data_IF_273074311063
#
_entry.id   IF_273074311063
#
_cell.length_a   1.000
_cell.length_b   1.000
_cell.length_c   1.000
_cell.angle_alpha   90.00
_cell.angle_beta   90.00
_cell.angle_gamma   90.00
#
_symmetry.space_group_name_H-M   'P 1'
#
loop_
_entity.id
_entity.type
_entity.pdbx_description
1 polymer ?
#
# COMPACT_ATOMS: atom_id res chain seq x y z
N UNK A 1 -1.04 18.43 -6.11
CA UNK A 1 -0.29 17.46 -5.71
C UNK A 1 -0.07 17.41 -3.81
N UNK A 2 -0.52 16.55 -3.18
CA UNK A 2 -0.21 16.09 -2.06
C UNK A 2 -1.78 15.08 -1.24
N UNK A 3 -1.40 13.50 -1.88
CA UNK A 3 -2.35 12.74 -1.52
C UNK A 3 -1.46 12.37 -0.67
N UNK A 4 -2.26 11.41 0.66
CA UNK A 4 -2.21 10.79 1.33
C UNK A 4 -1.34 11.36 2.74
N UNK A 5 -1.97 12.02 3.45
CA UNK A 5 -1.47 12.84 4.81
C UNK A 5 -0.63 13.77 4.73
N UNK A 6 -0.01 14.27 3.17
CA UNK A 6 0.43 15.37 3.12
C UNK A 6 1.91 15.47 3.04
N UNK A 7 2.76 16.18 3.48
CA UNK A 7 4.26 16.40 3.48
C UNK A 7 4.48 15.68 4.39
N UNK A 8 5.80 14.58 4.35
CA UNK A 8 6.41 13.92 5.67
C UNK A 8 7.26 15.28 6.23
N UNK A 9 6.76 14.86 7.67
CA UNK A 9 7.35 16.32 8.90
C UNK A 9 8.69 15.70 9.65
N UNK A 10 8.23 14.25 10.26
CA UNK A 10 9.88 13.09 10.71
C UNK A 10 9.74 12.22 9.91
N UNK A 11 10.63 11.28 10.43
CA UNK A 11 10.80 9.96 9.85
C UNK A 11 12.05 9.42 11.36
N UNK A 12 11.03 8.51 11.78
CA UNK A 12 11.70 7.43 12.82
C UNK A 12 12.54 5.82 11.91
N UNK A 13 13.64 5.78 12.08
CA UNK A 13 14.90 4.92 11.40
C UNK A 13 14.96 4.16 12.36
N UNK A 14 14.34 3.07 12.29
CA UNK A 14 14.47 1.46 13.37
C UNK A 14 15.83 0.71 13.02
N UNK A 15 16.72 0.69 13.82
CA UNK A 15 17.53 -0.41 13.00
C UNK A 15 17.35 -1.84 13.95
N UNK A 16 17.71 -2.48 12.88
CA UNK A 16 16.88 -4.33 13.05
C UNK A 16 17.80 -5.14 13.40
N UNK A 17 19.23 -4.60 13.33
CA UNK A 17 20.62 -4.94 13.23
C UNK A 17 21.91 -4.55 13.84
N UNK A 18 22.44 -5.17 14.69
CA UNK A 18 23.86 -4.75 14.24
C UNK A 18 24.86 -4.83 13.55
N UNK A 19 25.45 -3.66 12.98
CA UNK A 19 26.39 -3.32 11.47
C UNK A 19 27.94 -3.43 12.72
N UNK A 20 28.61 -4.43 11.42
CA UNK A 20 29.99 -4.88 12.20
C UNK A 20 30.81 -3.04 11.99
N UNK A 21 31.10 -2.99 10.38
CA UNK A 21 31.45 -2.22 10.06
C UNK A 21 30.59 -0.79 9.03
N UNK A 22 30.79 0.28 8.64
CA UNK A 22 30.26 0.45 7.66
C UNK A 22 28.45 1.08 8.48
N UNK A 23 28.01 1.32 7.51
CA UNK A 23 26.19 1.10 7.63
C UNK A 23 25.61 2.59 7.93
N UNK A 24 26.26 3.24 8.84
CA UNK A 24 26.20 4.40 9.46
C UNK A 24 25.13 5.05 7.98
N UNK A 25 24.06 5.91 9.41
CA UNK A 25 22.84 6.69 8.49
C UNK A 25 23.61 8.28 8.94
N UNK A 26 24.29 8.80 8.25
CA UNK A 26 25.15 10.13 7.80
C UNK A 26 24.22 11.39 7.32
N UNK A 27 24.17 12.54 8.20
CA UNK A 27 23.23 13.49 7.97
C UNK A 27 24.77 14.68 7.22
N UNK A 28 25.04 14.72 6.36
CA UNK A 28 26.52 15.45 5.38
C UNK A 28 25.89 16.94 5.39
N UNK A 29 24.76 17.53 5.52
CA UNK A 29 24.82 18.84 6.20
C UNK A 29 24.95 19.27 7.35
N UNK A 30 24.91 18.33 7.97
CA UNK A 30 24.62 18.92 9.70
C UNK A 30 26.04 18.24 10.27
N UNK A 31 26.50 19.56 10.72
CA UNK A 31 27.97 19.47 11.56
C UNK A 31 28.04 19.41 12.75
N UNK A 32 27.25 19.86 13.62
CA UNK A 32 27.25 20.02 15.13
C UNK A 32 26.36 19.23 15.92
N UNK A 33 27.44 18.29 16.60
CA UNK A 33 26.55 17.84 17.92
C UNK A 33 26.53 18.28 19.05
N UNK A 34 24.78 17.98 19.36
CA UNK A 34 24.66 19.20 20.57
C UNK A 34 25.19 18.24 21.96
N UNK A 35 24.84 16.94 21.59
CA UNK A 35 26.25 15.94 22.68
C UNK A 35 26.92 15.15 21.81
N UNK A 36 28.07 15.49 21.77
CA UNK A 36 29.28 14.64 20.95
C UNK A 36 29.15 13.17 21.22
N UNK A 37 29.30 12.67 20.29
CA UNK A 37 29.58 10.96 21.33
C UNK A 37 30.57 10.82 21.57
N UNK A 38 31.27 10.25 22.31
CA UNK A 38 32.49 9.85 22.78
C UNK A 38 33.28 9.48 21.31
N UNK A 39 34.65 9.95 21.54
CA UNK A 39 36.04 9.90 20.54
C UNK A 39 35.85 8.52 19.75
N UNK A 40 35.70 7.40 21.31
CA UNK A 40 36.06 6.04 20.26
C UNK A 40 35.01 5.75 19.71
N UNK A 41 33.71 6.00 19.92
CA UNK A 41 32.40 5.86 19.73
C UNK A 41 32.69 6.95 17.60
N UNK A 42 33.36 8.37 17.61
CA UNK A 42 33.22 8.16 16.72
C UNK A 42 34.41 7.93 15.86
N UNK A 43 35.68 6.94 16.19
CA UNK A 43 36.52 6.59 15.21
C UNK A 43 36.25 5.41 14.89
N UNK A 44 34.84 4.95 15.19
CA UNK A 44 34.31 3.27 14.80
C UNK A 44 33.50 3.83 13.23
N UNK A 45 33.42 5.08 12.97
CA UNK A 45 32.83 5.78 11.97
C UNK A 45 33.31 5.17 10.45
N UNK A 46 32.78 4.49 9.60
CA UNK A 46 33.49 4.67 8.03
C UNK A 46 33.90 5.89 7.54
N UNK A 47 34.84 6.14 6.33
CA UNK A 47 35.36 7.15 5.67
C UNK A 47 33.83 8.09 5.12
N UNK A 48 32.56 7.09 4.73
CA UNK A 48 31.10 8.15 4.48
C UNK A 48 30.57 8.58 6.20
N UNK A 49 31.05 7.94 7.45
CA UNK A 49 30.15 8.26 8.45
C UNK A 49 30.96 9.66 8.60
N UNK A 50 31.83 9.78 8.62
CA UNK A 50 32.73 10.85 8.98
C UNK A 50 32.50 12.22 8.24
N UNK A 51 31.55 12.37 7.10
CA UNK A 51 31.15 13.15 6.44
C UNK A 51 30.11 14.45 7.05
N UNK A 52 29.52 14.21 7.72
CA UNK A 52 29.02 14.67 8.90
C UNK A 52 28.61 14.53 10.00
N UNK A 53 27.43 14.16 10.71
CA UNK A 53 27.21 13.99 12.01
C UNK A 53 26.32 12.79 11.58
N UNK A 54 26.59 11.58 11.72
CA UNK A 54 26.74 10.21 11.61
C UNK A 54 26.20 8.96 12.65
N UNK A 55 25.11 8.44 12.26
CA UNK A 55 24.73 7.14 13.56
C UNK A 55 25.11 6.04 13.52
N UNK A 56 25.64 5.12 14.29
CA UNK A 56 25.90 3.64 14.13
C UNK A 56 25.21 3.05 13.93
N UNK A 57 24.42 2.15 13.35
CA UNK A 57 23.11 1.17 13.41
C UNK A 57 23.53 0.29 14.80
N UNK A 58 22.57 0.24 15.59
CA UNK A 58 22.39 -1.08 16.56
C UNK A 58 20.94 -1.29 16.88
N UNK A 59 21.21 -2.50 16.98
CA UNK A 59 19.78 -3.40 16.53
C UNK A 59 18.71 -3.05 18.24
N UNK A 60 17.31 -2.50 18.24
CA UNK A 60 16.94 -1.66 19.00
C UNK A 60 16.81 -0.69 18.81
N UNK A 61 17.98 0.19 18.48
CA UNK A 61 17.87 1.58 18.61
C UNK A 61 17.17 2.59 17.42
N UNK A 62 16.51 3.86 17.48
CA UNK A 62 15.60 4.44 16.78
C UNK A 62 16.27 5.52 16.54
N UNK A 63 16.66 6.04 15.39
CA UNK A 63 16.62 7.20 14.87
C UNK A 63 15.83 8.00 14.19
N UNK A 64 15.12 9.36 14.96
CA UNK A 64 14.23 10.29 14.90
C UNK A 64 14.78 11.58 14.65
N UNK A 65 14.51 12.10 13.82
CA UNK A 65 14.30 13.76 12.79
C UNK A 65 13.35 14.31 12.17
N UNK A 66 13.05 15.49 12.05
CA UNK A 66 12.59 16.42 11.65
C UNK A 66 12.91 16.42 10.29
N UNK A 67 11.93 16.59 9.39
CA UNK A 67 12.96 17.00 7.77
C UNK A 67 11.62 18.10 7.53
N UNK A 68 11.39 19.09 8.55
CA UNK A 68 10.93 20.24 8.16
C UNK A 68 11.30 21.48 9.69
N UNK A 69 11.61 22.44 9.49
CA UNK A 69 11.32 23.08 10.21
C UNK A 69 10.13 23.83 11.04
N UNK A 70 10.07 24.48 11.89
CA UNK A 70 8.73 25.25 12.71
C UNK A 70 7.41 25.71 12.07
N UNK A 71 8.42 26.28 10.87
CA UNK A 71 7.28 27.21 9.65
C UNK A 71 6.80 26.55 8.59
N UNK A 72 6.88 25.07 8.58
CA UNK A 72 6.63 23.98 8.11
C UNK A 72 8.06 23.93 6.50
N UNK A 73 8.90 24.49 6.48
CA UNK A 73 9.46 24.58 5.17
C UNK A 73 10.88 23.07 5.65
N UNK A 74 10.89 22.99 4.42
CA UNK A 74 12.01 21.44 3.89
C UNK A 74 13.22 21.97 5.30
N UNK A 75 13.88 21.21 6.31
CA UNK A 75 15.01 21.69 6.78
C UNK A 75 15.96 20.45 5.91
N UNK A 76 17.08 21.17 5.15
CA UNK A 76 18.25 21.28 4.56
C UNK A 76 19.04 20.22 5.18
N UNK A 77 19.08 20.47 6.79
CA UNK A 77 20.07 19.71 7.85
C UNK A 77 19.19 18.70 8.04
N UNK A 78 17.97 18.06 7.45
CA UNK A 78 18.02 16.66 7.91
C UNK A 78 18.20 15.76 6.64
N UNK A 79 18.51 16.10 5.44
CA UNK A 79 18.95 15.58 4.47
C UNK A 79 20.15 14.47 4.64
N UNK A 80 19.78 12.89 4.52
CA UNK A 80 20.58 12.00 5.02
C UNK A 80 20.74 10.93 4.13
N UNK A 81 21.47 10.19 4.03
CA UNK A 81 21.93 8.71 3.39
C UNK A 81 22.59 7.89 4.13
N UNK A 82 22.35 6.06 3.50
CA UNK A 82 22.81 5.28 4.21
C UNK A 82 24.30 4.60 3.54
N UNK A 83 25.13 4.72 4.61
CA UNK A 83 26.66 4.91 4.26
C UNK A 83 27.06 3.27 3.33
N UNK A 84 28.01 2.62 2.79
CA UNK A 84 28.06 1.26 2.47
C UNK A 84 28.05 0.95 3.94
N UNK A 85 27.36 -0.82 3.82
CA UNK A 85 27.75 -1.61 4.54
C UNK A 85 29.29 -2.39 4.52
N UNK A 86 30.13 -2.56 4.99
CA UNK A 86 31.62 -2.84 4.78
C UNK A 86 31.55 -4.14 4.95
N UNK A 87 30.83 -4.46 6.38
CA UNK A 87 30.99 -5.94 7.02
C UNK A 87 29.50 -5.61 7.68
N UNK A 88 28.87 -6.92 7.44
CA UNK A 88 27.63 -7.20 8.32
C UNK A 88 26.54 -7.37 7.54
N UNK A 89 25.44 -6.79 7.51
CA UNK A 89 23.99 -6.63 7.35
C UNK A 89 23.22 -5.96 7.63
N UNK A 90 22.53 -4.84 7.10
CA UNK A 90 22.04 -3.73 7.97
C UNK A 90 20.17 -4.44 7.45
N UNK A 91 19.63 -4.54 8.44
CA UNK A 91 18.36 -4.07 8.34
C UNK A 91 17.48 -3.20 8.78
N UNK A 92 16.58 -2.19 8.45
CA UNK A 92 15.88 -1.19 8.91
C UNK A 92 14.67 -1.48 8.93
N UNK A 93 13.24 -0.26 9.56
CA UNK A 93 12.61 -0.50 9.33
C UNK A 93 12.14 0.81 9.00
N UNK A 94 11.46 2.09 8.38
CA UNK A 94 11.73 3.34 8.29
C UNK A 94 9.89 3.71 8.63
N UNK A 95 9.89 4.38 9.70
CA UNK A 95 8.46 5.22 9.53
C UNK A 95 8.00 6.46 9.51
N UNK A 96 7.48 6.76 8.47
CA UNK A 96 7.26 8.27 7.94
C UNK A 96 6.16 8.75 8.82
N UNK A 97 6.39 9.51 9.17
CA UNK A 97 5.15 10.54 10.19
C UNK A 97 4.74 12.01 9.09
N UNK A 98 3.43 12.29 8.73
CA UNK A 98 2.96 13.08 7.72
C UNK A 98 2.16 14.03 8.50
N UNK A 99 2.33 15.07 8.03
CA UNK A 99 1.67 16.73 8.83
C UNK A 99 -0.14 16.02 8.67
N UNK A 100 -0.89 15.80 8.14
CA UNK A 100 -2.26 15.24 8.35
C UNK A 100 -2.25 13.70 8.67
N UNK A 101 -3.37 13.30 9.14
CA UNK A 101 -3.76 11.62 8.97
C UNK A 101 -3.85 11.39 7.52
N UNK A 102 -2.54 10.11 7.35
CA UNK A 102 -2.18 9.51 6.45
C UNK A 102 -3.68 8.81 5.87
N UNK A 103 -4.65 9.49 4.82
CA UNK A 103 -5.68 8.98 4.59
C UNK A 103 -5.43 7.38 4.07
N UNK A 104 -6.40 6.28 4.79
CA UNK A 104 -6.11 4.69 4.70
C UNK A 104 -7.06 4.71 3.80
N UNK A 105 -7.59 5.51 2.69
CA UNK A 105 -8.19 4.67 1.65
C UNK A 105 -7.35 4.18 0.62
N UNK A 106 -6.21 3.97 0.89
CA UNK A 106 -5.35 3.32 0.31
C UNK A 106 -5.07 1.60 0.68
N UNK A 107 -5.33 2.04 2.25
CA UNK A 107 -5.88 0.22 2.64
C UNK A 107 -6.99 0.32 3.06
N UNK A 108 -8.23 0.56 3.10
CA UNK A 108 -9.54 0.61 2.48
C UNK A 108 -9.05 0.27 0.79
N UNK A 109 -8.24 -0.31 -0.38
CA UNK A 109 -8.85 -0.67 -1.38
C UNK A 109 -10.04 -1.01 -1.25
N UNK A 110 -11.08 -0.44 -2.24
CA UNK A 110 -12.75 -0.74 -2.25
C UNK A 110 -12.71 -2.46 -2.01
N UNK A 111 -12.37 -3.24 -1.22
CA UNK A 111 -12.27 -4.48 -1.46
C UNK A 111 -13.97 -4.83 -2.07
N UNK A 112 -13.77 -5.33 -3.04
CA UNK A 112 -14.88 -6.52 -3.88
C UNK A 112 -15.30 -6.95 -2.97
N UNK A 113 -16.75 -6.65 -2.33
CA UNK A 113 -17.35 -8.00 -1.58
C UNK A 113 -17.87 -9.54 -2.18
N UNK A 114 -17.31 -10.63 -1.62
CA UNK A 114 -17.34 -11.71 -1.81
C UNK A 114 -18.30 -11.55 -3.18
N UNK A 115 -18.28 -12.43 -4.60
CA UNK A 115 -19.04 -12.16 -5.80
C UNK A 115 -19.37 -10.64 -6.32
N UNK A 116 -18.62 -9.47 -5.67
CA UNK A 116 -19.36 -8.24 -6.44
C UNK A 116 -17.77 -8.26 -7.48
N UNK A 117 -17.71 -7.95 -8.73
CA UNK A 117 -17.55 -6.97 -9.83
C UNK A 117 -17.76 -5.97 -10.20
N UNK A 118 -16.40 -5.48 -10.04
CA UNK A 118 -16.36 -3.53 -10.95
C UNK A 118 -14.81 -3.03 -11.06
N UNK A 119 -14.77 -2.05 -11.83
CA UNK A 119 -13.96 -1.41 -11.98
C UNK A 119 -13.54 -0.47 -10.32
N UNK A 120 -12.78 -0.78 -10.07
CA UNK A 120 -12.39 0.10 -8.73
C UNK A 120 -11.35 1.28 -9.02
N UNK A 121 -10.93 1.31 -10.35
CA UNK A 121 -10.16 2.41 -10.38
C UNK A 121 -10.64 2.80 -12.04
N UNK A 122 -10.33 4.66 -11.72
CA UNK A 122 -10.87 5.51 -13.24
C UNK A 122 -10.18 5.31 -14.03
N UNK A 123 -8.96 4.75 -13.77
CA UNK A 123 -7.52 4.15 -15.22
C UNK A 123 -8.16 2.89 -15.69
N UNK A 124 -9.26 1.73 -14.94
CA UNK A 124 -9.14 0.75 -15.45
C UNK A 124 -9.03 0.09 -16.95
N UNK A 125 -9.79 1.19 -17.71
CA UNK A 125 -10.23 1.04 -18.97
C UNK A 125 -9.00 1.46 -19.61
N UNK A 126 -7.92 2.50 -19.33
CA UNK A 126 -7.37 2.75 -20.04
C UNK A 126 -5.68 1.68 -19.46
N UNK A 127 -6.13 0.64 -18.94
CA UNK A 127 -5.10 0.04 -18.70
C UNK A 127 -5.59 -1.32 -19.09
N UNK A 128 -6.92 -1.44 -19.60
CA UNK A 128 -7.37 -2.49 -20.14
C UNK A 128 -6.96 -2.43 -21.47
N UNK A 129 -7.07 -0.77 -21.95
CA UNK A 129 -6.56 -0.75 -23.73
C UNK A 129 -4.74 -0.68 -23.77
N UNK A 130 -4.53 -0.67 -22.87
CA UNK A 130 -2.94 -0.78 -22.72
C UNK A 130 -2.66 -2.70 -22.88
N UNK A 131 -3.61 -3.55 -22.57
CA UNK A 131 -3.04 -4.57 -22.66
C UNK A 131 -2.41 -5.19 -21.22
N UNK A 132 -2.88 -4.47 -19.83
CA UNK A 132 -2.75 -4.82 -18.79
C UNK A 132 -3.52 -6.48 -18.43
N UNK A 133 -4.83 -6.65 -18.60
CA UNK A 133 -5.86 -7.65 -18.85
C UNK A 133 -4.71 -8.87 -18.84
N UNK A 134 -3.79 -8.83 -19.46
CA UNK A 134 -2.89 -9.87 -20.19
C UNK A 134 -1.64 -9.85 -19.34
N UNK A 135 -1.29 -8.31 -18.89
CA UNK A 135 0.30 -8.29 -18.46
C UNK A 135 0.51 -8.49 -17.39
N UNK A 136 -1.12 -8.73 -16.67
CA UNK A 136 -1.19 -8.19 -14.85
C UNK A 136 -2.39 -8.82 -15.10
N UNK A 137 -2.82 -10.30 -15.53
CA UNK A 137 -4.02 -10.51 -14.96
C UNK A 137 -4.75 -10.81 -13.97
N UNK A 138 -3.48 -11.20 -12.78
CA UNK A 138 -4.25 -11.47 -11.36
C UNK A 138 -4.77 -10.22 -10.29
N UNK A 139 -4.18 -9.26 -11.03
CA UNK A 139 -4.77 -7.25 -10.31
C UNK A 139 -5.65 -7.17 -11.05
N UNK A 140 -5.81 -7.64 -12.31
CA UNK A 140 -6.84 -6.64 -13.26
C UNK A 140 -8.19 -7.94 -13.10
N UNK A 141 -8.13 -9.06 -13.71
CA UNK A 141 -8.97 -10.21 -13.54
C UNK A 141 -9.16 -10.40 -12.23
N UNK A 142 -8.51 -11.12 -11.25
CA UNK A 142 -8.74 -11.18 -10.17
C UNK A 142 -7.82 -13.15 -10.60
N UNK A 143 -7.67 -14.12 -9.74
CA UNK A 143 -7.77 -15.29 -9.47
C UNK A 143 -8.49 -16.31 -8.79
N UNK A 144 -8.71 -17.08 -8.46
CA UNK A 144 -10.08 -17.91 -8.44
C UNK A 144 -10.44 -18.12 -6.95
N UNK A 145 -9.48 -17.17 -5.53
CA UNK A 145 -9.99 -17.10 -5.08
C UNK A 145 -10.26 -15.45 -4.28
N UNK A 146 -9.91 -14.46 -5.79
CA UNK A 146 -10.07 -12.84 -5.10
C UNK A 146 -10.37 -12.78 -6.51
N UNK A 147 -11.69 -11.70 -6.53
CA UNK A 147 -11.88 -10.34 -7.97
C UNK A 147 -10.89 -9.78 -8.19
N UNK A 148 -10.50 -9.45 -9.13
CA UNK A 148 -9.98 -8.04 -9.39
C UNK A 148 -9.97 -6.84 -9.69
N UNK A 149 -9.28 -5.95 -9.56
CA UNK A 149 -9.65 -4.60 -9.70
C UNK A 149 -10.63 -3.69 -11.08
N UNK A 150 -10.65 -4.51 -12.04
CA UNK A 150 -10.74 -4.68 -13.09
C UNK A 150 -11.52 -4.80 -14.24
N UNK A 151 -12.79 -5.08 -13.30
CA UNK A 151 -13.03 -7.08 -13.83
C UNK A 151 -14.08 -6.46 -15.24
N UNK A 152 -14.77 -5.40 -14.99
CA UNK A 152 -15.45 -4.87 -16.30
C UNK A 152 -14.67 -4.25 -17.56
N UNK A 153 -13.72 -3.37 -17.16
CA UNK A 153 -12.60 -3.42 -18.23
C UNK A 153 -11.85 -4.39 -18.52
N UNK A 154 -11.71 -5.49 -17.85
CA UNK A 154 -11.16 -6.70 -18.52
C UNK A 154 -12.16 -8.07 -19.12
N UNK A 155 -13.81 -7.45 -19.08
CA UNK A 155 -14.82 -8.48 -19.06
C UNK A 155 -14.77 -10.17 -18.51
N UNK A 156 -14.00 -9.65 -17.58
CA UNK A 156 -13.77 -10.40 -16.52
C UNK A 156 -15.29 -11.22 -15.59
N UNK A 157 -15.89 -9.99 -15.47
CA UNK A 157 -17.42 -9.63 -14.82
C UNK A 157 -18.68 -11.37 -15.60
N UNK A 158 -18.77 -12.09 -14.17
CA UNK A 158 -19.55 -12.90 -15.62
C UNK A 158 -21.26 -12.24 -15.37
N UNK A 159 -22.00 -11.94 -15.63
CA UNK A 159 -23.54 -11.63 -15.28
C UNK A 159 -24.11 -12.68 -14.30
N UNK A 160 -24.79 -11.93 -13.55
CA UNK A 160 -25.49 -12.60 -12.51
C UNK A 160 -26.61 -13.41 -13.11
N UNK A 161 -26.35 -15.11 -12.22
CA UNK A 161 -27.50 -16.25 -12.97
C UNK A 161 -28.93 -15.62 -12.81
N UNK A 162 -29.33 -15.43 -13.90
CA UNK A 162 -30.61 -14.86 -14.00
C UNK A 162 -31.49 -15.92 -13.05
N UNK A 163 -32.36 -14.73 -12.51
CA UNK A 163 -33.80 -15.62 -11.51
C UNK A 163 -34.57 -16.30 -12.36
N UNK A 164 -34.27 -17.81 -12.23
CA UNK A 164 -35.33 -18.48 -12.68
C UNK A 164 -36.59 -18.44 -12.58
N UNK A 165 -37.12 -17.75 -13.16
CA UNK A 165 -38.70 -17.20 -12.92
C UNK A 165 -39.38 -18.82 -13.52
N UNK A 166 -39.94 -19.77 -12.17
CA UNK A 166 -40.18 -20.85 -12.45
C UNK A 166 -41.65 -20.48 -13.14
N UNK A 167 -41.11 -20.65 -14.32
CA UNK A 167 -42.79 -20.64 -15.20
C UNK A 167 -43.25 -22.35 -14.64
N UNK A 168 -44.51 -22.57 -13.77
CA UNK A 168 -45.26 -23.75 -13.49
C UNK A 168 -45.51 -24.29 -15.01
N UNK A 169 -45.20 -25.62 -14.68
CA UNK A 169 -45.48 -26.87 -16.15
C UNK A 169 -46.97 -26.89 -15.87
N UNK A 170 -47.44 -26.51 -16.84
CA UNK A 170 -48.64 -27.69 -17.07
C UNK A 170 -49.05 -28.54 -18.08
N UNK A 171 -49.04 -29.27 -17.33
CA UNK A 171 -49.04 -30.58 -18.75
C UNK A 171 -50.54 -30.90 -19.33
N UNK A 172 -50.59 -30.44 -20.33
CA UNK A 172 -51.69 -31.22 -21.17
C UNK A 172 -51.84 -32.09 -21.22
N UNK A 173 -53.00 -32.50 -21.40
CA UNK A 173 -54.08 -32.20 -22.44
C UNK A 173 -55.29 -33.23 -22.65
N UNK A 174 -56.45 -32.73 -21.98
CA UNK A 174 -57.91 -33.41 -22.42
C UNK A 174 -58.99 -32.67 -22.08
N UNK A 175 -59.56 -32.31 -23.42
CA UNK A 175 -60.42 -31.69 -23.72
C UNK A 175 -62.18 -32.06 -23.55
N UNK A 176 -62.31 -33.03 -22.31
CA UNK A 176 -63.65 -34.11 -22.06
C UNK A 176 -64.77 -33.32 -20.99
N UNK A 177 -64.36 -32.74 -19.83
CA UNK A 177 -64.73 -32.31 -19.04
C UNK A 177 -65.24 -31.18 -18.07
N UNK A 178 -66.06 -30.29 -19.30
CA UNK A 178 -66.50 -28.69 -18.67
C UNK A 178 -67.57 -28.89 -18.00
N UNK A 179 -67.98 -29.49 -16.76
CA UNK A 179 -68.97 -29.12 -16.00
C UNK A 179 -69.26 -27.93 -15.47
N UNK A 180 -70.30 -26.89 -16.24
CA UNK A 180 -70.78 -25.55 -15.40
C UNK A 180 -71.70 -26.06 -13.85
N UNK A 181 -70.70 -26.01 -12.93
CA UNK A 181 -71.96 -25.88 -11.82
C UNK A 181 -71.58 -24.28 -11.45
N UNK A 182 -72.57 -23.52 -11.74
CA UNK A 182 -73.33 -22.29 -10.95
C UNK A 182 -73.83 -23.06 -9.90
N UNK A 183 -72.88 -21.70 -8.73
CA UNK A 183 -73.40 -22.02 -7.47
C UNK A 183 -74.06 -20.37 -6.96
N UNK A 184 -75.33 -20.51 -6.58
CA UNK A 184 -76.43 -20.07 -6.20
C UNK A 184 -75.76 -19.86 -4.71
N UNK A 185 -76.53 -18.45 -4.20
CA UNK A 185 -76.26 -17.69 -2.42
C UNK A 185 -74.89 -17.81 -2.09
#
# INVERSE_FOLDING_TARGET
>A
FFANGGQRVATALLYLSDVQEGGETVFPKSNKYIHPPGQEARRRLSPCGTQGIAVKPSAGDVLFFWGVLPDGTTDKHAMHAGCPVLRGTKFTATMWIHAKEYNQGALQNPQLKPGECRDLNEQCKLWAELGECENNPDFMKGIDTSEGQCGWSCNSCKPKPEVRVRQSMTVGTDLSQVTWRRRAY
#
